data_IF_710544154302
#
_entry.id   IF_710544154302
#
_cell.length_a   1.000
_cell.length_b   1.000
_cell.length_c   1.000
_cell.angle_alpha   90.00
_cell.angle_beta   90.00
_cell.angle_gamma   90.00
#
_symmetry.space_group_name_H-M   'P 1'
#
loop_
_entity.id
_entity.type
_entity.pdbx_description
1 polymer ?
#
# COMPACT_ATOMS: atom_id res chain seq x y z
N UNK A 1 24.01 -5.45 11.93
CA UNK A 1 23.29 -6.37 10.36
C UNK A 1 24.43 -6.46 9.60
N UNK A 2 24.93 -6.51 8.83
CA UNK A 2 25.78 -6.78 7.84
C UNK A 2 25.01 -5.85 6.27
N UNK A 3 25.98 -5.23 5.86
CA UNK A 3 25.68 -4.19 5.18
C UNK A 3 25.08 -4.03 3.26
N UNK A 4 24.03 -4.71 3.55
CA UNK A 4 23.54 -5.06 1.94
C UNK A 4 24.18 -4.42 0.80
N UNK A 5 24.97 -3.26 0.57
CA UNK A 5 25.77 -3.02 -0.09
C UNK A 5 27.00 -3.34 -0.52
N UNK A 6 27.98 -3.75 0.79
CA UNK A 6 28.56 -4.57 1.07
C UNK A 6 28.49 -5.81 1.12
N UNK A 7 27.74 -6.80 1.36
CA UNK A 7 27.65 -7.80 0.66
C UNK A 7 27.37 -8.43 -0.81
N UNK A 8 26.44 -7.29 -1.21
CA UNK A 8 26.15 -7.36 -2.82
C UNK A 8 27.77 -6.64 -3.56
N UNK A 9 28.31 -6.06 -3.12
CA UNK A 9 29.65 -6.00 -3.49
C UNK A 9 30.27 -7.01 -3.55
N UNK A 10 30.87 -7.79 -2.49
CA UNK A 10 31.80 -8.92 -2.39
C UNK A 10 31.07 -10.16 -3.36
N UNK A 11 30.11 -10.16 -3.76
CA UNK A 11 29.26 -11.49 -4.28
C UNK A 11 29.34 -10.96 -5.58
N UNK A 12 29.33 -9.54 -6.32
CA UNK A 12 29.86 -9.31 -7.69
C UNK A 12 31.30 -9.50 -7.80
N UNK A 13 32.06 -9.07 -6.55
CA UNK A 13 33.61 -9.16 -6.79
C UNK A 13 33.82 -10.38 -7.02
N UNK A 14 32.77 -11.56 -6.73
CA UNK A 14 33.28 -13.01 -6.61
C UNK A 14 33.03 -13.95 -7.96
N UNK A 15 32.15 -13.11 -8.47
CA UNK A 15 31.52 -13.43 -10.05
C UNK A 15 32.44 -12.61 -11.50
N UNK A 16 32.96 -11.33 -10.69
CA UNK A 16 33.91 -11.05 -11.99
C UNK A 16 35.31 -10.79 -11.55
N UNK A 17 35.59 -10.99 -10.71
CA UNK A 17 36.98 -10.87 -9.98
C UNK A 17 37.68 -9.26 -10.65
N UNK A 18 36.88 -8.64 -10.49
CA UNK A 18 37.55 -6.96 -10.91
C UNK A 18 36.11 -6.32 -10.14
N UNK A 19 37.16 -5.44 -9.23
CA UNK A 19 36.49 -4.26 -8.34
C UNK A 19 35.40 -3.27 -9.00
N UNK A 20 36.43 -2.81 -10.24
CA UNK A 20 35.50 -2.10 -11.05
C UNK A 20 34.14 -2.70 -12.11
N UNK A 21 34.03 -3.72 -12.53
CA UNK A 21 33.33 -4.52 -12.61
C UNK A 21 31.94 -4.67 -11.62
N UNK A 22 32.35 -5.03 -10.53
CA UNK A 22 31.80 -5.33 -9.13
C UNK A 22 30.78 -4.26 -9.36
N UNK A 23 31.47 -2.95 -9.01
CA UNK A 23 30.96 -1.54 -8.50
C UNK A 23 30.25 -1.10 -9.36
N UNK A 24 30.17 -1.29 -10.75
CA UNK A 24 28.95 -1.13 -11.55
C UNK A 24 27.71 -2.12 -11.67
N UNK A 25 28.19 -3.37 -11.58
CA UNK A 25 26.66 -4.07 -11.06
C UNK A 25 26.11 -3.86 -10.11
N UNK A 26 26.70 -3.11 -8.96
CA UNK A 26 25.75 -3.10 -7.91
C UNK A 26 25.19 -1.35 -7.44
N UNK A 27 25.41 -0.44 -8.63
CA UNK A 27 25.27 0.95 -8.76
C UNK A 27 26.49 1.97 -8.37
N UNK A 28 27.33 1.51 -7.74
CA UNK A 28 28.54 2.20 -7.03
C UNK A 28 29.75 2.99 -7.97
N UNK A 29 29.95 4.01 -7.17
CA UNK A 29 31.51 4.44 -7.92
C UNK A 29 32.37 3.38 -7.85
N UNK A 30 33.53 3.67 -8.11
CA UNK A 30 35.10 2.69 -8.34
C UNK A 30 35.18 3.48 -6.88
N UNK A 31 35.39 4.61 -6.48
CA UNK A 31 36.03 4.90 -5.25
C UNK A 31 34.96 4.16 -4.18
N UNK A 32 33.95 4.41 -4.23
CA UNK A 32 32.91 3.99 -3.31
C UNK A 32 32.83 2.71 -3.01
N UNK A 33 32.97 1.99 -4.31
CA UNK A 33 33.20 0.34 -3.94
C UNK A 33 34.45 0.19 -2.99
N UNK A 34 35.52 0.97 -3.27
CA UNK A 34 36.76 0.69 -2.71
C UNK A 34 37.33 1.43 -0.88
N UNK A 35 36.59 1.93 -0.68
CA UNK A 35 36.01 2.42 0.59
C UNK A 35 35.00 1.46 1.03
N UNK A 36 34.48 0.69 0.92
CA UNK A 36 33.40 -0.17 1.18
C UNK A 36 34.41 -1.58 1.71
N UNK A 37 35.42 -1.97 0.85
CA UNK A 37 36.37 -3.00 0.53
C UNK A 37 37.45 -2.74 2.08
N UNK A 38 37.77 -1.66 1.77
CA UNK A 38 39.04 -0.78 2.96
C UNK A 38 38.55 -1.25 4.19
N UNK A 39 37.14 -0.54 4.42
CA UNK A 39 36.14 -0.41 5.39
C UNK A 39 36.21 -1.86 6.31
N UNK A 40 35.52 -3.14 4.92
CA UNK A 40 35.67 -4.32 5.49
C UNK A 40 36.54 -5.17 5.96
N UNK A 41 37.62 -5.16 5.35
CA UNK A 41 38.79 -5.41 5.44
C UNK A 41 39.35 -4.80 6.84
N UNK A 42 39.38 -3.82 7.52
CA UNK A 42 39.98 -2.74 8.30
C UNK A 42 39.07 -3.17 9.99
N UNK A 43 37.49 -3.44 9.36
CA UNK A 43 36.37 -3.80 10.42
C UNK A 43 36.78 -5.77 11.14
N UNK A 44 37.49 -6.07 9.95
CA UNK A 44 37.65 -7.69 10.17
C UNK A 44 38.99 -8.21 10.57
N UNK A 45 38.92 -9.25 11.70
CA UNK A 45 40.10 -9.94 12.24
C UNK A 45 40.87 -10.46 11.03
N UNK A 46 40.38 -10.87 9.91
CA UNK A 46 40.96 -11.39 8.57
C UNK A 46 40.52 -10.73 7.44
N UNK A 47 41.53 -10.19 6.77
CA UNK A 47 41.38 -10.24 5.43
C UNK A 47 40.53 -10.87 4.63
N UNK A 48 39.22 -9.95 3.98
CA UNK A 48 38.11 -10.22 3.60
C UNK A 48 38.05 -10.87 1.92
N UNK A 49 38.79 -9.33 1.22
CA UNK A 49 39.33 -9.22 0.08
C UNK A 49 40.55 -8.97 -0.41
N UNK A 50 41.50 -9.85 -1.08
CA UNK A 50 42.61 -9.89 -1.55
C UNK A 50 42.79 -9.04 -2.99
N UNK A 51 43.23 -8.19 -3.47
CA UNK A 51 43.55 -7.50 -4.65
C UNK A 51 45.40 -7.37 -5.30
N UNK A 52 45.82 -7.96 -6.09
CA UNK A 52 46.33 -8.41 -7.07
C UNK A 52 46.43 -7.24 -7.69
N UNK A 53 48.37 -6.73 -7.59
CA UNK A 53 48.39 -4.93 -8.25
C UNK A 53 49.20 -5.98 -9.25
N UNK A 54 48.66 -5.84 -10.88
CA UNK A 54 49.45 -6.41 -12.13
C UNK A 54 49.24 -5.16 -13.04
N UNK A 55 50.03 -4.59 -13.34
CA UNK A 55 50.44 -4.35 -15.32
C UNK A 55 49.56 -3.82 -16.57
N UNK A 56 49.93 -4.07 -17.76
CA UNK A 56 48.90 -3.81 -18.58
C UNK A 56 47.67 -4.65 -19.23
N UNK A 57 47.71 -5.38 -18.08
CA UNK A 57 45.92 -6.25 -18.19
C UNK A 57 45.32 -5.95 -17.30
N UNK A 58 45.58 -5.14 -15.96
CA UNK A 58 44.33 -5.16 -14.54
C UNK A 58 44.92 -5.80 -13.84
N UNK A 59 45.02 -5.39 -12.59
CA UNK A 59 44.95 -6.12 -11.29
C UNK A 59 43.52 -6.83 -10.65
N UNK A 60 43.56 -8.19 -10.21
CA UNK A 60 42.84 -9.18 -10.46
C UNK A 60 42.31 -8.40 -8.72
N UNK A 61 41.06 -8.64 -8.35
CA UNK A 61 40.42 -8.77 -7.11
C UNK A 61 39.47 -10.20 -6.21
N UNK A 62 39.73 -10.69 -5.80
CA UNK A 62 39.20 -11.86 -5.14
C UNK A 62 39.18 -12.17 -3.59
N UNK A 63 37.95 -12.79 -3.36
CA UNK A 63 37.64 -12.78 -1.94
C UNK A 63 38.77 -13.91 -1.41
N UNK A 64 39.28 -13.69 -0.18
CA UNK A 64 40.22 -14.51 0.81
C UNK A 64 38.70 -15.83 1.23
N UNK A 65 39.73 -16.63 1.22
CA UNK A 65 39.00 -18.08 2.14
C UNK A 65 37.89 -17.75 3.34
N UNK A 66 38.41 -16.37 4.09
CA UNK A 66 37.39 -15.52 5.14
C UNK A 66 36.32 -15.08 4.43
N UNK A 67 36.25 -14.08 3.46
CA UNK A 67 35.68 -14.19 2.73
C UNK A 67 34.30 -14.61 2.36
N UNK A 68 34.41 -15.36 1.63
CA UNK A 68 33.92 -16.36 1.30
C UNK A 68 33.16 -17.36 2.73
N UNK A 69 33.97 -17.90 3.41
CA UNK A 69 33.09 -18.14 4.80
C UNK A 69 32.07 -16.86 4.89
N UNK A 70 32.49 -15.81 5.17
CA UNK A 70 31.55 -14.51 5.25
C UNK A 70 29.82 -14.93 4.42
N UNK A 71 30.62 -14.68 3.05
CA UNK A 71 29.31 -15.24 2.36
C UNK A 71 28.51 -15.61 2.46
N UNK A 72 28.74 -17.31 2.80
CA UNK A 72 28.45 -18.47 3.11
C UNK A 72 27.37 -18.44 4.34
N UNK A 73 27.85 -17.89 5.09
CA UNK A 73 27.53 -17.80 6.61
C UNK A 73 26.03 -17.02 6.11
N UNK A 74 26.46 -15.42 5.38
CA UNK A 74 24.74 -14.74 5.19
C UNK A 74 23.67 -15.48 4.21
N UNK A 75 24.98 -15.88 3.10
CA UNK A 75 23.52 -16.76 2.40
C UNK A 75 22.98 -17.95 3.00
N UNK A 76 23.58 -18.72 3.63
CA UNK A 76 22.38 -19.42 4.78
C UNK A 76 21.40 -18.55 5.67
N UNK A 77 22.18 -17.61 6.40
CA UNK A 77 20.51 -17.02 7.38
C UNK A 77 19.86 -15.64 6.49
N UNK A 78 20.01 -15.77 5.22
CA UNK A 78 19.24 -15.13 4.33
C UNK A 78 17.77 -16.53 3.71
N UNK A 79 18.82 -17.86 3.28
CA UNK A 79 17.87 -19.13 3.34
C UNK A 79 17.06 -19.41 4.21
N UNK A 80 17.30 -19.52 5.37
CA UNK A 80 16.63 -19.46 7.12
C UNK A 80 15.51 -18.47 7.19
N UNK A 81 15.92 -17.07 6.78
CA UNK A 81 14.84 -16.41 7.44
C UNK A 81 13.88 -15.60 6.05
N UNK A 82 14.29 -16.39 4.69
CA UNK A 82 13.08 -16.65 3.55
C UNK A 82 12.06 -17.63 4.54
N UNK A 83 13.21 -18.62 4.61
CA UNK A 83 11.99 -19.94 4.66
C UNK A 83 11.10 -19.34 6.06
N UNK A 84 11.62 -19.06 7.36
CA UNK A 84 10.83 -18.66 8.36
C UNK A 84 10.04 -17.62 8.02
N UNK A 85 10.23 -16.27 7.21
CA UNK A 85 8.72 -16.14 6.61
C UNK A 85 7.83 -16.66 5.97
N UNK A 86 8.40 -17.50 4.60
CA UNK A 86 7.27 -18.39 4.10
C UNK A 86 6.24 -19.16 5.06
N UNK A 87 7.31 -19.65 5.90
CA UNK A 87 6.12 -20.16 6.91
C UNK A 87 5.31 -19.46 8.03
N UNK A 88 5.33 -18.26 8.65
CA UNK A 88 4.79 -17.66 9.35
C UNK A 88 3.79 -16.81 8.23
N UNK A 89 4.33 -17.13 6.88
CA UNK A 89 2.81 -15.78 5.72
C UNK A 89 2.07 -17.63 5.48
N UNK A 90 2.54 -18.59 5.78
CA UNK A 90 1.37 -20.16 4.93
C UNK A 90 0.85 -19.88 6.89
N UNK A 91 1.07 -19.81 7.72
CA UNK A 91 0.56 -20.23 9.04
C UNK A 91 -0.69 -18.93 9.44
N UNK A 92 -0.46 -17.50 8.78
CA UNK A 92 -1.48 -16.73 8.64
C UNK A 92 -2.37 -16.32 7.66
N UNK A 93 -1.86 -17.73 6.21
CA UNK A 93 -3.05 -17.46 5.88
C UNK A 93 -4.02 -18.42 6.06
N UNK A 94 -3.75 -19.45 7.35
CA UNK A 94 -4.80 -20.87 7.82
C UNK A 94 -6.17 -19.64 8.04
N UNK A 95 -6.15 -18.05 8.60
CA UNK A 95 -6.96 -17.32 9.35
C UNK A 95 -7.19 -16.44 7.91
N UNK A 96 -8.26 -16.28 7.10
CA UNK A 96 -8.06 -15.57 6.34
C UNK A 96 -8.57 -13.58 6.30
N UNK A 97 -9.46 -14.03 7.51
CA UNK A 97 -9.85 -12.40 8.22
C UNK A 97 -8.59 -11.80 8.64
N UNK A 98 -8.08 -12.47 9.49
CA UNK A 98 -6.63 -12.01 10.06
C UNK A 98 -5.83 -11.40 8.70
N UNK A 99 -5.85 -12.60 7.69
CA UNK A 99 -4.77 -11.86 6.56
C UNK A 99 -5.30 -10.58 5.73
N UNK A 100 -6.92 -10.87 5.66
CA UNK A 100 -7.63 -9.30 5.29
C UNK A 100 -7.47 -8.03 6.14
N UNK A 101 -7.23 -8.50 7.61
CA UNK A 101 -7.19 -7.28 8.64
C UNK A 101 -6.10 -6.80 8.30
N UNK A 102 -4.39 -7.54 8.49
CA UNK A 102 -3.21 -7.02 8.38
C UNK A 102 -3.24 -6.61 7.13
N UNK A 103 -3.90 -7.23 5.84
CA UNK A 103 -3.71 -6.32 4.52
C UNK A 103 -4.44 -4.35 4.26
N UNK A 104 -5.08 -4.39 5.43
CA UNK A 104 -6.13 -3.65 5.56
C UNK A 104 -5.20 -2.47 6.47
N UNK A 105 -4.50 -2.68 7.29
CA UNK A 105 -3.38 -2.02 7.74
C UNK A 105 -2.25 -1.54 7.18
N UNK A 106 -1.87 -1.64 6.17
CA UNK A 106 -0.53 -1.28 5.47
C UNK A 106 -1.03 -0.27 4.70
N UNK A 107 -2.43 -0.11 4.37
CA UNK A 107 -2.78 1.89 3.56
C UNK A 107 -2.43 2.67 4.41
N UNK A 108 -2.02 3.51 4.08
CA UNK A 108 -1.90 4.72 4.89
C UNK A 108 -2.23 6.06 4.10
N UNK A 109 -3.42 6.74 4.08
CA UNK A 109 -4.36 7.43 3.25
C UNK A 109 -4.76 8.59 4.29
N UNK A 110 -4.48 9.88 3.68
CA UNK A 110 -4.98 11.37 4.36
C UNK A 110 -6.54 11.62 4.47
N UNK A 111 -7.50 10.20 3.38
CA UNK A 111 -8.93 10.26 3.30
C UNK A 111 -9.19 8.72 4.91
N UNK A 112 -10.06 9.70 5.23
CA UNK A 112 -10.57 8.89 6.75
C UNK A 112 -11.61 7.49 6.04
N UNK A 113 -12.16 7.59 4.55
CA UNK A 113 -13.16 7.27 4.49
C UNK A 113 -12.52 6.09 3.51
N UNK A 114 -12.50 4.52 3.75
CA UNK A 114 -11.62 3.49 3.35
C UNK A 114 -12.52 2.78 3.64
N UNK A 115 -13.65 2.44 2.28
CA UNK A 115 -14.55 1.34 2.14
C UNK A 115 -13.69 0.10 1.26
N UNK A 116 -14.46 -0.94 1.69
CA UNK A 116 -13.55 -2.02 1.29
C UNK A 116 -14.44 -3.32 1.26
N UNK A 117 -14.37 -3.49 -0.12
CA UNK A 117 -15.39 -4.30 -0.98
C UNK A 117 -14.71 -5.61 -1.80
N UNK A 118 -15.45 -6.57 -2.62
CA UNK A 118 -15.12 -6.76 -4.10
C UNK A 118 -16.03 -6.73 -5.14
N UNK A 119 -15.35 -6.15 -6.30
CA UNK A 119 -16.10 -6.18 -7.15
C UNK A 119 -16.86 -7.25 -8.07
N UNK A 120 -18.07 -6.71 -8.41
CA UNK A 120 -18.92 -7.31 -8.54
C UNK A 120 -19.28 -7.05 -10.46
N UNK A 121 -18.88 -6.19 -10.60
CA UNK A 121 -19.37 -5.59 -11.96
C UNK A 121 -18.74 -4.66 -12.45
N UNK A 122 -18.06 -4.63 -14.01
CA UNK A 122 -17.22 -3.78 -14.68
C UNK A 122 -17.86 -3.63 -15.99
N UNK A 123 -18.60 -1.95 -16.27
CA UNK A 123 -19.66 -1.68 -17.03
C UNK A 123 -18.75 -0.41 -17.98
N UNK A 124 -18.58 -1.19 -19.06
CA UNK A 124 -17.34 0.32 -19.96
C UNK A 124 -18.77 1.13 -20.56
N UNK A 125 -18.43 2.19 -20.37
CA UNK A 125 -19.35 3.41 -20.76
C UNK A 125 -17.91 3.97 -22.11
N UNK A 126 -18.61 5.03 -22.77
CA UNK A 126 -17.95 5.62 -24.28
C UNK A 126 -16.89 6.38 -23.80
N UNK A 127 -16.57 6.92 -22.34
CA UNK A 127 -15.34 7.71 -22.19
C UNK A 127 -15.02 6.89 -20.75
N UNK A 128 -16.19 6.68 -20.00
CA UNK A 128 -15.58 6.07 -18.66
C UNK A 128 -16.45 4.75 -18.09
N UNK A 129 -15.27 3.95 -17.48
CA UNK A 129 -15.92 2.97 -16.63
C UNK A 129 -16.42 2.70 -15.42
N UNK A 130 -17.85 2.14 -15.14
CA UNK A 130 -18.36 2.25 -14.20
C UNK A 130 -17.80 1.24 -13.82
N UNK A 131 -17.17 1.24 -12.45
CA UNK A 131 -17.04 -0.43 -11.57
C UNK A 131 -17.94 -0.45 -10.26
N UNK A 132 -18.59 -1.67 -9.99
CA UNK A 132 -19.28 -1.66 -9.09
C UNK A 132 -18.66 -2.80 -7.93
N UNK A 133 -18.64 -2.43 -6.44
CA UNK A 133 -18.09 -2.76 -5.72
C UNK A 133 -19.07 -2.73 -4.67
N UNK A 134 -19.05 -3.61 -4.28
CA UNK A 134 -19.81 -4.64 -3.17
C UNK A 134 -19.36 -4.99 -1.55
N UNK A 135 -19.74 -4.15 -0.72
CA UNK A 135 -19.14 -3.56 0.35
C UNK A 135 -20.36 -4.75 1.47
N UNK A 136 -19.59 -5.05 2.84
CA UNK A 136 -20.42 -5.86 3.62
C UNK A 136 -21.40 -5.76 3.42
N UNK A 137 -22.15 -6.74 3.73
CA UNK A 137 -24.00 -7.14 4.35
C UNK A 137 -24.65 -6.54 2.87
N UNK A 138 -23.53 -6.72 1.88
CA UNK A 138 -24.40 -6.27 0.16
C UNK A 138 -24.58 -4.90 0.06
N UNK A 139 -24.43 -4.09 0.64
CA UNK A 139 -24.56 -2.35 0.14
C UNK A 139 -23.41 -2.11 -1.29
N UNK A 140 -23.68 -1.52 -1.80
CA UNK A 140 -23.03 -1.17 -3.65
C UNK A 140 -22.30 0.21 -3.49
N UNK A 141 -21.34 0.31 -4.17
CA UNK A 141 -20.56 1.58 -4.31
C UNK A 141 -20.35 1.36 -5.69
N UNK A 142 -20.45 2.80 -6.68
CA UNK A 142 -19.92 2.94 -7.94
C UNK A 142 -19.10 3.85 -7.75
N UNK A 143 -17.82 2.95 -8.45
CA UNK A 143 -16.50 4.14 -9.04
C UNK A 143 -16.75 4.60 -10.62
N UNK A 144 -16.46 5.71 -10.88
CA UNK A 144 -16.57 5.78 -12.79
C UNK A 144 -14.95 6.20 -12.49
N UNK A 145 -14.30 5.30 -13.48
CA UNK A 145 -12.72 5.62 -13.54
C UNK A 145 -12.70 5.12 -15.60
N UNK A 146 -11.41 6.01 -15.58
CA UNK A 146 -11.16 5.73 -16.92
C UNK A 146 -10.84 4.36 -17.92
N UNK A 147 -10.95 4.25 -18.98
CA UNK A 147 -10.42 2.86 -19.57
C UNK A 147 -9.17 2.83 -19.04
N UNK A 148 -7.88 3.50 -19.20
CA UNK A 148 -6.66 3.05 -18.99
C UNK A 148 -6.63 2.65 -17.38
N UNK A 149 -7.08 3.71 -16.66
CA UNK A 149 -6.96 3.20 -15.51
C UNK A 149 -7.40 1.37 -14.90
N UNK A 150 -8.35 1.05 -15.47
CA UNK A 150 -9.04 -0.49 -15.75
C UNK A 150 -7.28 -1.47 -15.85
N UNK A 151 -7.26 -1.12 -17.17
CA UNK A 151 -6.17 -2.16 -17.17
C UNK A 151 -4.50 -1.66 -17.16
N UNK A 152 -4.23 -0.66 -15.86
CA UNK A 152 -2.91 -0.19 -15.11
C UNK A 152 -3.08 -0.78 -14.00
N UNK A 153 -4.34 -0.69 -13.34
CA UNK A 153 -4.21 -1.17 -12.21
C UNK A 153 -4.73 -2.92 -12.12
N UNK A 154 -4.96 -3.80 -13.26
CA UNK A 154 -5.66 -4.90 -13.72
C UNK A 154 -7.38 -5.33 -12.74
N UNK A 155 -7.99 -4.08 -13.06
CA UNK A 155 -9.42 -4.15 -12.56
C UNK A 155 -10.16 -5.53 -12.83
N UNK A 156 -10.47 -6.42 -12.41
CA UNK A 156 -10.92 -7.71 -12.68
C UNK A 156 -12.69 -7.91 -11.85
N UNK A 157 -13.48 -8.60 -12.22
CA UNK A 157 -14.26 -9.12 -11.60
C UNK A 157 -13.97 -10.33 -10.45
N UNK A 158 -14.62 -9.57 -9.26
CA UNK A 158 -14.36 -10.83 -8.17
C UNK A 158 -12.75 -10.57 -7.14
N UNK A 159 -12.12 -9.58 -7.96
CA UNK A 159 -10.85 -8.76 -7.22
C UNK A 159 -11.62 -8.18 -5.84
N UNK A 160 -10.49 -8.10 -4.71
CA UNK A 160 -10.40 -7.33 -3.47
C UNK A 160 -10.37 -5.80 -3.99
N UNK A 161 -11.18 -5.06 -3.67
CA UNK A 161 -11.09 -3.51 -4.07
C UNK A 161 -11.12 -2.53 -2.53
N UNK A 162 -10.58 -1.45 -3.13
CA UNK A 162 -10.44 -0.49 -2.05
C UNK A 162 -11.14 0.61 -2.25
N UNK A 163 -11.91 1.61 -1.98
CA UNK A 163 -12.78 3.19 -1.92
C UNK A 163 -12.36 3.54 -1.11
N UNK A 164 -11.12 4.93 -1.40
CA UNK A 164 -11.14 6.20 -1.06
C UNK A 164 -12.14 7.21 -1.05
N UNK A 165 -13.02 7.89 0.01
CA UNK A 165 -13.51 8.98 -0.86
C UNK A 165 -13.74 10.23 0.27
N UNK A 166 -13.17 11.20 -0.38
CA UNK A 166 -13.05 12.47 0.75
C UNK A 166 -14.08 13.16 1.40
N UNK A 167 -13.80 13.45 2.48
CA UNK A 167 -15.29 13.74 3.34
C UNK A 167 -15.59 14.65 2.72
N UNK A 168 -14.87 15.89 2.48
CA UNK A 168 -15.98 16.98 2.06
C UNK A 168 -16.77 16.84 0.58
N UNK A 169 -16.38 15.51 -0.27
CA UNK A 169 -17.72 15.16 -0.95
C UNK A 169 -18.74 14.48 -0.84
N UNK A 170 -18.68 13.97 -0.02
CA UNK A 170 -20.11 13.53 0.76
C UNK A 170 -20.94 14.25 1.36
N UNK A 171 -22.19 14.18 0.56
CA UNK A 171 -23.42 14.95 1.19
C UNK A 171 -24.29 14.47 2.24
N UNK A 172 -24.57 15.01 2.94
CA UNK A 172 -25.73 14.00 4.24
C UNK A 172 -26.82 14.69 3.71
N UNK A 173 -27.83 13.70 4.03
CA UNK A 173 -29.13 13.60 4.04
C UNK A 173 -30.14 13.02 4.56
N UNK A 174 -31.02 13.82 5.41
CA UNK A 174 -31.72 13.42 6.78
C UNK A 174 -32.75 12.04 5.44
N UNK A 175 -32.52 10.80 6.30
CA UNK A 175 -33.43 9.86 5.87
C UNK A 175 -35.16 9.93 5.73
N UNK A 176 -35.51 10.76 6.56
CA UNK A 176 -37.02 11.19 6.55
C UNK A 176 -37.48 11.70 4.97
N UNK A 177 -36.75 12.17 4.23
CA UNK A 177 -36.86 12.73 3.07
C UNK A 177 -36.53 12.06 1.94
N UNK A 178 -37.02 10.75 1.62
CA UNK A 178 -37.39 10.04 0.49
C UNK A 178 -37.60 10.68 -0.41
N UNK A 179 -38.20 12.18 -0.85
CA UNK A 179 -38.52 12.46 -1.74
C UNK A 179 -37.67 13.27 -2.84
N UNK A 180 -36.52 13.30 -2.59
CA UNK A 180 -35.28 13.99 -3.71
C UNK A 180 -34.48 12.98 -4.11
N UNK A 181 -34.34 13.29 -5.70
CA UNK A 181 -33.68 12.54 -6.85
C UNK A 181 -32.28 13.05 -6.68
N UNK A 182 -31.13 12.12 -6.94
CA UNK A 182 -29.98 12.69 -6.52
C UNK A 182 -29.55 11.97 -8.13
N UNK A 183 -28.71 13.13 -8.92
CA UNK A 183 -27.66 12.78 -9.90
C UNK A 183 -26.18 11.77 -9.49
N UNK A 184 -26.30 11.97 -7.89
CA UNK A 184 -25.02 10.87 -7.47
C UNK A 184 -25.56 9.17 -7.46
N UNK A 185 -24.92 8.34 -7.15
CA UNK A 185 -25.13 6.72 -7.74
C UNK A 185 -24.83 6.38 -6.80
N UNK A 186 -24.40 6.94 -5.65
CA UNK A 186 -23.78 6.30 -4.15
C UNK A 186 -24.89 6.91 -2.87
N UNK A 187 -25.75 5.63 -2.60
CA UNK A 187 -26.31 6.47 -1.53
C UNK A 187 -26.19 4.91 -0.50
N UNK A 188 -25.47 5.50 0.96
CA UNK A 188 -25.05 4.64 1.92
C UNK A 188 -25.97 5.43 2.59
N UNK A 189 -26.79 4.67 3.88
CA UNK A 189 -27.70 4.83 4.46
C UNK A 189 -27.07 4.18 5.98
N UNK A 190 -27.34 4.68 7.15
CA UNK A 190 -26.60 4.58 8.57
C UNK A 190 -27.27 5.59 9.58
N UNK A 191 -27.04 5.35 10.68
CA UNK A 191 -26.98 6.37 12.01
C UNK A 191 -26.09 6.74 12.02
N UNK A 192 -26.08 8.07 12.20
CA UNK A 192 -25.00 9.20 13.13
C UNK A 192 -24.20 8.96 14.84
N UNK A 193 -23.35 8.55 14.54
CA UNK A 193 -22.89 8.18 16.24
C UNK A 193 -22.03 9.46 16.81
N UNK A 194 -21.72 10.08 15.94
CA UNK A 194 -20.83 11.46 16.38
C UNK A 194 -20.95 12.73 15.08
N UNK A 195 -20.85 13.50 16.02
CA UNK A 195 -21.31 14.91 14.91
C UNK A 195 -20.09 15.75 16.04
N UNK A 196 -19.33 16.30 15.58
CA UNK A 196 -18.28 17.53 15.77
C UNK A 196 -17.90 18.70 15.60
N UNK A 197 -18.29 19.78 16.06
CA UNK A 197 -17.97 21.02 15.22
C UNK A 197 -16.68 21.95 15.64
N UNK A 198 -16.60 22.06 14.46
CA UNK A 198 -15.08 23.21 14.32
C UNK A 198 -15.23 24.47 13.94
N UNK A 199 -16.34 25.15 14.51
CA UNK A 199 -16.61 26.55 14.44
C UNK A 199 -17.09 26.84 13.07
N UNK A 200 -16.35 26.09 11.73
CA UNK A 200 -16.41 26.49 10.61
C UNK A 200 -17.29 25.52 10.10
N UNK A 201 -17.21 24.41 10.01
CA UNK A 201 -16.95 23.17 9.63
C UNK A 201 -17.61 21.85 10.58
N UNK A 202 -18.47 21.31 10.35
CA UNK A 202 -18.59 20.09 11.32
C UNK A 202 -18.13 18.45 10.47
N UNK A 203 -17.90 17.75 11.51
CA UNK A 203 -17.44 16.57 10.97
C UNK A 203 -18.85 15.66 11.70
N UNK A 204 -18.82 14.78 10.52
CA UNK A 204 -20.50 13.90 11.14
C UNK A 204 -19.87 12.27 11.03
N UNK A 205 -19.94 11.33 11.82
CA UNK A 205 -20.22 10.31 11.67
C UNK A 205 -20.79 9.48 11.71
N UNK A 206 -21.36 8.62 10.38
CA UNK A 206 -22.44 7.82 10.70
C UNK A 206 -21.81 6.06 10.13
N UNK A 207 -22.67 5.61 10.64
CA UNK A 207 -22.31 3.92 11.05
C UNK A 207 -23.43 3.26 9.94
N UNK A 208 -22.80 2.60 9.31
CA UNK A 208 -23.72 1.82 7.94
C UNK A 208 -24.22 0.84 9.09
N UNK A 209 -25.05 -0.44 8.58
CA UNK A 209 -25.44 -1.35 8.63
C UNK A 209 -24.70 -2.40 9.10
N UNK A 210 -23.10 -2.40 8.10
CA UNK A 210 -21.97 -3.51 8.09
C UNK A 210 -21.11 -3.28 9.25
N UNK A 211 -21.61 -2.26 10.25
CA UNK A 211 -20.50 -1.27 11.00
C UNK A 211 -19.21 -0.50 10.76
N UNK A 212 -19.00 -0.85 9.34
CA UNK A 212 -18.21 0.58 8.96
C UNK A 212 -18.86 2.05 9.15
N UNK A 213 -18.19 2.80 9.10
CA UNK A 213 -18.22 3.42 9.72
C UNK A 213 -17.87 4.83 8.15
N UNK A 214 -18.34 6.21 7.74
CA UNK A 214 -18.85 7.02 6.95
C UNK A 214 -18.86 8.49 7.52
N UNK A 215 -17.34 9.51 7.22
CA UNK A 215 -16.97 10.50 7.92
C UNK A 215 -17.23 11.35 6.39
N UNK A 216 -18.25 12.60 6.65
CA UNK A 216 -18.85 13.64 5.93
C UNK A 216 -18.06 14.93 7.06
N UNK A 217 -18.01 15.90 5.68
CA UNK A 217 -17.30 17.24 6.41
C UNK A 217 -18.07 18.18 5.78
N UNK A 218 -19.19 18.96 6.35
CA UNK A 218 -20.22 19.80 6.09
C UNK A 218 -20.12 21.59 7.27
N UNK A 219 -20.62 22.12 6.59
CA UNK A 219 -20.84 23.27 7.28
C UNK A 219 -21.34 22.73 8.63
N UNK A 220 -21.34 23.28 8.92
CA UNK A 220 -21.81 23.25 10.64
C UNK A 220 -23.50 23.91 10.94
N UNK A 221 -23.58 25.35 9.58
CA UNK A 221 -25.00 25.36 9.74
C UNK A 221 -25.52 24.19 8.79
N UNK A 222 -25.11 23.86 7.82
CA UNK A 222 -25.82 22.69 7.17
C UNK A 222 -25.91 21.23 8.51
N UNK A 223 -25.12 21.23 9.18
CA UNK A 223 -25.34 19.98 9.68
C UNK A 223 -26.46 20.65 11.30
N UNK A 224 -26.40 21.86 11.73
CA UNK A 224 -27.62 22.28 12.30
C UNK A 224 -28.78 22.57 11.91
N UNK A 225 -29.08 22.60 10.48
CA UNK A 225 -30.00 23.24 9.65
C UNK A 225 -30.60 21.34 9.82
N UNK A 226 -30.09 20.58 9.27
CA UNK A 226 -30.49 18.77 9.11
C UNK A 226 -30.56 18.21 10.36
N UNK A 227 -30.94 19.40 11.59
CA UNK A 227 -31.03 18.92 12.72
C UNK A 227 -30.05 17.50 13.06
N UNK A 228 -29.05 17.09 12.49
CA UNK A 228 -27.79 16.26 12.83
C UNK A 228 -27.57 15.79 14.42
N UNK A 229 -27.65 14.71 15.16
CA UNK A 229 -27.53 14.50 16.15
C UNK A 229 -27.26 13.06 16.26
N UNK A 230 -26.40 12.56 17.31
CA UNK A 230 -25.90 11.12 17.94
C UNK A 230 -27.90 10.56 17.57
N UNK A 231 -27.63 9.35 17.10
CA UNK A 231 -28.96 8.64 17.03
C UNK A 231 -29.67 8.58 15.86
N UNK A 232 -30.15 9.90 14.76
CA UNK A 232 -30.39 10.26 14.16
C UNK A 232 -30.02 9.56 12.81
N UNK A 233 -30.76 9.04 11.87
CA UNK A 233 -30.54 8.30 10.84
C UNK A 233 -30.18 9.42 9.40
N UNK A 234 -29.09 9.10 8.60
CA UNK A 234 -28.61 10.01 7.41
C UNK A 234 -28.14 9.06 6.78
N UNK A 235 -27.83 10.30 5.58
CA UNK A 235 -27.63 9.25 4.33
C UNK A 235 -26.04 9.75 3.56
N UNK A 236 -25.08 8.80 3.38
CA UNK A 236 -24.02 9.97 2.96
C UNK A 236 -24.06 9.74 1.34
N UNK A 237 -24.37 10.26 0.79
CA UNK A 237 -24.74 10.98 -0.84
C UNK A 237 -23.39 11.49 -1.73
N UNK A 238 -23.13 10.41 -2.55
CA UNK A 238 -21.39 10.79 -3.63
C UNK A 238 -22.24 10.62 -4.99
N UNK A 239 -20.80 11.42 -5.42
CA UNK A 239 -21.28 10.96 -7.15
C UNK A 239 -19.98 9.78 -7.09
N UNK A 240 -20.71 8.80 -8.47
CA UNK A 240 -19.21 7.86 -8.93
C UNK A 240 -18.36 8.53 -9.14
N UNK A 241 -17.70 9.39 -9.38
CA UNK A 241 -16.32 10.09 -9.59
C UNK A 241 -15.55 10.51 -8.47
N UNK A 242 -16.09 10.80 -7.23
CA UNK A 242 -15.59 10.77 -6.00
C UNK A 242 -14.59 9.44 -5.07
N UNK A 243 -15.10 8.62 -5.49
CA UNK A 243 -13.96 7.20 -4.90
C UNK A 243 -13.10 7.08 -5.78
N UNK A 244 -12.06 7.21 -5.19
CA UNK A 244 -10.86 6.40 -5.82
C UNK A 244 -10.50 4.99 -5.56
N UNK A 245 -10.18 4.74 -6.54
CA UNK A 245 -10.38 2.74 -6.70
C UNK A 245 -8.63 2.59 -6.86
N UNK A 246 -8.59 1.65 -5.77
CA UNK A 246 -7.39 0.83 -5.65
C UNK A 246 -8.23 -0.79 -5.35
N UNK A 247 -7.05 -1.70 -5.83
CA UNK A 247 -6.80 -3.06 -5.76
C UNK A 247 -5.74 -3.95 -4.82
N UNK A 248 -6.23 -4.55 -4.46
CA UNK A 248 -5.37 -6.02 -3.12
C UNK A 248 -4.72 -6.24 -3.76
#
# INVERSE_FOLDING_TARGET
MLDKRMIGLLLAIEESGSINQAAKQVGLSYKGAWQIIERANNLSPKVLIATSTGGSKGGGTSLTAAGQSLLKLFNRLELQHKQFLQQLNQSLADDPDIMLLLKRQVIKTSTRNQLFGKITAIQPGAVNTEVFVSLKEGEQVVASVTRPTIDELGISVGGDAILLINAPEIIVVSEDDDTYQFSARNRLTGTVIRVQHGGVDSEVIIQLSSGETVAALLTQRSAEALELKVGTKACAVFKANAPILGVL
#
